data_IF_415444345591
#
_entry.id   IF_415444345591
#
_cell.length_a   1.000
_cell.length_b   1.000
_cell.length_c   1.000
_cell.angle_alpha   90.00
_cell.angle_beta   90.00
_cell.angle_gamma   90.00
#
_symmetry.space_group_name_H-M   'P 1'
#
loop_
_entity.id
_entity.type
_entity.pdbx_description
1 polymer ?
#
# COMPACT_ATOMS: atom_id res chain seq x y z
N UNK A 1 -2.69 -6.34 30.57
CA UNK A 1 -1.70 -6.12 29.47
C UNK A 1 -1.83 -4.85 29.14
N UNK A 2 -0.54 -4.11 29.06
CA UNK A 2 -0.73 -2.95 28.72
C UNK A 2 -1.01 -2.54 27.25
N UNK A 3 -1.31 -1.19 26.54
CA UNK A 3 -1.98 -1.06 25.06
C UNK A 3 -0.78 -1.04 24.28
N UNK A 4 0.31 -0.81 25.46
CA UNK A 4 1.51 -1.18 24.09
C UNK A 4 1.61 -2.35 23.57
N UNK A 5 1.62 -3.57 24.54
CA UNK A 5 1.43 -4.79 24.26
C UNK A 5 0.16 -5.05 23.62
N UNK A 6 -0.55 -4.96 23.79
CA UNK A 6 -1.70 -5.47 22.88
C UNK A 6 -1.81 -4.90 21.43
N UNK A 7 -1.32 -3.70 21.16
CA UNK A 7 -1.37 -3.13 19.64
C UNK A 7 -0.11 -3.90 19.20
N UNK A 8 1.21 -4.41 20.10
CA UNK A 8 1.95 -5.17 18.75
C UNK A 8 1.44 -6.59 18.67
N UNK A 9 1.22 -7.46 19.73
CA UNK A 9 0.34 -8.63 19.49
C UNK A 9 -0.49 -8.93 18.40
N UNK A 10 -1.37 -7.68 18.09
CA UNK A 10 -2.34 -7.42 16.97
C UNK A 10 -1.63 -7.39 15.82
N UNK A 11 -0.59 -6.35 15.81
CA UNK A 11 0.28 -6.29 14.72
C UNK A 11 0.84 -7.59 14.62
N UNK A 12 1.90 -8.07 15.04
CA UNK A 12 2.45 -9.61 15.15
C UNK A 12 1.12 -10.59 14.10
N UNK A 13 0.16 -10.50 14.68
CA UNK A 13 -1.06 -11.31 14.62
C UNK A 13 -2.02 -11.14 12.64
N UNK A 14 -1.55 -9.36 12.24
CA UNK A 14 -1.84 -9.23 11.26
C UNK A 14 -1.25 -9.05 9.81
N UNK A 15 -0.03 -8.95 10.31
CA UNK A 15 1.31 -8.35 9.49
C UNK A 15 1.09 -9.46 8.37
N UNK A 16 1.16 -10.58 8.69
CA UNK A 16 1.39 -11.70 7.81
C UNK A 16 0.17 -11.44 6.91
N UNK A 17 -1.06 -11.25 6.76
CA UNK A 17 -2.46 -10.69 6.15
C UNK A 17 -2.31 -9.94 5.43
N UNK A 18 -1.88 -8.65 5.99
CA UNK A 18 -1.48 -8.06 5.79
C UNK A 18 -0.25 -7.40 4.35
N UNK A 19 0.77 -8.17 4.29
CA UNK A 19 1.67 -8.70 3.54
C UNK A 19 1.37 -8.99 2.31
N UNK A 20 0.29 -9.92 1.99
CA UNK A 20 -0.16 -10.50 0.91
C UNK A 20 -0.64 -9.48 0.25
N UNK A 21 -0.92 -8.53 0.15
CA UNK A 21 -1.02 -7.86 -1.25
C UNK A 21 -0.66 -6.71 -1.46
N UNK A 22 0.91 -7.03 -1.12
CA UNK A 22 2.20 -6.60 -1.41
C UNK A 22 2.99 -7.66 -1.96
N UNK A 23 3.35 -8.85 -1.42
CA UNK A 23 4.10 -10.15 -2.06
C UNK A 23 3.44 -11.06 -2.57
N UNK A 24 2.18 -11.35 -2.57
CA UNK A 24 1.20 -12.27 -3.10
C UNK A 24 1.65 -12.17 -5.08
N UNK A 25 2.15 -13.33 -5.41
CA UNK A 25 2.26 -13.05 -6.84
C UNK A 25 1.33 -12.75 -7.66
N UNK A 26 -0.01 -13.13 -7.39
CA UNK A 26 -1.40 -13.03 -7.88
C UNK A 26 -1.61 -11.25 -7.50
N UNK A 27 -1.38 -10.94 -6.69
CA UNK A 27 -1.62 -9.22 -6.71
C UNK A 27 -0.79 -8.24 -7.29
N UNK A 28 0.16 -8.88 -7.62
CA UNK A 28 1.20 -8.35 -9.07
C UNK A 28 0.88 -8.70 -10.15
N UNK A 29 0.38 -10.46 -10.56
CA UNK A 29 -0.58 -10.42 -11.82
C UNK A 29 -1.44 -9.64 -11.89
N UNK A 30 -2.71 -9.08 -10.79
CA UNK A 30 -4.08 -8.47 -10.98
C UNK A 30 -3.50 -7.38 -11.33
N UNK A 31 -2.61 -6.58 -10.91
CA UNK A 31 -2.13 -4.88 -11.05
C UNK A 31 -1.44 -4.73 -12.33
N UNK A 32 -0.42 -5.84 -13.16
CA UNK A 32 0.45 -6.00 -14.31
C UNK A 32 -1.30 -6.01 -14.95
N UNK A 33 -2.21 -7.03 -15.13
CA UNK A 33 -3.55 -7.06 -15.93
C UNK A 33 -4.53 -6.09 -16.29
N UNK A 34 -3.95 -4.76 -15.04
CA UNK A 34 -4.82 -3.47 -15.53
C UNK A 34 -3.99 -2.41 -15.83
N UNK A 35 -2.77 -3.14 -16.25
CA UNK A 35 -1.69 -2.09 -17.05
C UNK A 35 -0.79 -1.70 -16.02
N UNK A 36 -0.55 -1.48 -14.72
CA UNK A 36 0.25 -1.00 -13.53
C UNK A 36 1.44 -1.71 -13.60
N UNK A 37 2.23 -1.47 -14.45
CA UNK A 37 3.51 -2.48 -14.40
C UNK A 37 4.52 -2.35 -13.42
N UNK A 38 5.13 -3.37 -12.92
CA UNK A 38 5.82 -3.69 -11.90
C UNK A 38 5.08 -3.39 -10.33
N UNK A 39 6.27 -3.51 -9.75
CA UNK A 39 5.81 -3.44 -8.20
C UNK A 39 5.46 -2.67 -7.73
N UNK A 40 5.86 -1.16 -7.83
CA UNK A 40 6.04 0.29 -7.15
C UNK A 40 4.51 0.96 -7.73
N UNK A 41 4.10 0.82 -9.28
CA UNK A 41 2.74 0.97 -9.33
C UNK A 41 1.45 0.31 -9.06
N UNK A 42 1.62 -1.02 -8.71
CA UNK A 42 0.38 -1.40 -8.31
C UNK A 42 0.24 -1.30 -6.64
N UNK A 43 1.96 -1.06 -6.18
CA UNK A 43 2.23 -0.87 -4.51
C UNK A 43 1.09 0.63 -4.10
N UNK A 44 1.42 1.61 -4.81
CA UNK A 44 0.96 3.23 -4.85
C UNK A 44 -0.79 2.94 -5.46
N UNK A 45 -1.00 2.62 -6.37
CA UNK A 45 -2.36 2.74 -7.12
C UNK A 45 -3.54 1.81 -5.63
N UNK A 46 -2.85 0.64 -5.81
CA UNK A 46 -3.42 -0.32 -4.60
C UNK A 46 -3.89 0.48 -3.33
N UNK A 47 -2.97 1.22 -2.81
CA UNK A 47 -2.83 1.49 -1.48
C UNK A 47 -3.67 3.33 -1.92
N UNK A 48 -3.53 3.76 -3.02
CA UNK A 48 -4.66 5.22 -3.29
C UNK A 48 -5.86 4.73 -3.62
N UNK A 49 -6.25 3.79 -3.75
CA UNK A 49 -7.39 3.25 -4.35
C UNK A 49 -8.47 3.67 -3.41
N UNK A 50 -8.68 3.16 -1.80
CA UNK A 50 -9.74 3.58 -0.94
C UNK A 50 -10.17 5.03 -1.01
N UNK A 51 -9.16 5.77 -1.40
CA UNK A 51 -9.30 7.44 -0.83
C UNK A 51 -10.51 7.64 -2.25
N UNK A 52 -10.80 7.28 -3.33
CA UNK A 52 -11.96 7.35 -4.45
C UNK A 52 -11.07 8.05 -5.34
N UNK A 53 -11.69 8.70 -6.09
CA UNK A 53 -11.42 9.68 -7.48
C UNK A 53 -10.17 10.62 -6.81
N UNK A 54 -9.47 10.97 -6.27
CA UNK A 54 -8.27 12.34 -5.18
C UNK A 54 -7.30 12.40 -6.53
N UNK A 55 -6.82 13.53 -6.59
CA UNK A 55 -5.89 14.12 -7.44
C UNK A 55 -4.58 14.13 -7.02
N UNK A 56 -3.55 13.92 -7.40
CA UNK A 56 -2.21 13.67 -7.08
C UNK A 56 -1.77 14.44 -5.81
N UNK A 57 -2.09 15.38 -5.92
CA UNK A 57 -1.62 16.10 -4.62
C UNK A 57 -2.09 15.63 -2.96
N UNK A 58 -3.21 14.60 -3.11
CA UNK A 58 -3.65 14.02 -1.81
C UNK A 58 -2.84 13.07 -1.88
N UNK A 59 -2.72 12.18 -3.25
CA UNK A 59 -1.97 11.50 -3.04
C UNK A 59 -0.67 11.38 -2.34
N UNK A 60 -0.09 11.99 -2.82
CA UNK A 60 1.25 12.84 -2.07
C UNK A 60 1.90 12.86 -1.06
N UNK A 61 0.56 13.88 -0.63
CA UNK A 61 0.27 13.70 1.10
C UNK A 61 0.16 12.58 2.03
N UNK A 62 -0.73 11.96 1.17
CA UNK A 62 -0.74 10.30 1.91
C UNK A 62 0.52 9.46 1.95
N UNK A 63 1.69 9.86 1.02
CA UNK A 63 2.72 8.74 0.75
C UNK A 63 3.90 9.90 1.35
N UNK A 64 3.61 10.34 2.13
CA UNK A 64 4.75 11.45 2.92
C UNK A 64 5.83 11.21 2.88
N UNK A 65 6.41 9.58 4.00
CA UNK A 65 7.35 9.48 3.93
C UNK A 65 7.88 9.39 2.70
N UNK A 66 7.64 9.12 1.13
CA UNK A 66 8.02 8.93 0.05
C UNK A 66 8.59 10.55 -0.56
N UNK A 67 9.98 10.20 -1.38
CA UNK A 67 10.42 11.27 -1.85
C UNK A 67 8.90 11.55 -3.11
N UNK A 68 8.21 12.88 -3.05
CA UNK A 68 7.16 13.23 -3.74
C UNK A 68 7.41 13.33 -5.23
N UNK A 69 8.54 13.14 -5.91
CA UNK A 69 8.48 12.85 -7.47
C UNK A 69 9.00 11.58 -7.78
N UNK A 70 8.91 10.43 -6.36
CA UNK A 70 8.91 8.77 -6.79
C UNK A 70 7.34 8.35 -6.65
N UNK A 71 6.70 9.39 -6.17
CA UNK A 71 5.31 9.07 -5.93
C UNK A 71 3.88 9.03 -7.11
N UNK A 72 4.70 10.64 -7.69
CA UNK A 72 4.05 10.93 -9.12
C UNK A 72 4.38 10.09 -10.29
N UNK A 73 5.21 8.96 -10.36
CA UNK A 73 5.87 8.15 -11.12
C UNK A 73 4.73 7.03 -11.78
#
# INVERSE_FOLDING_TARGET
MTAERVARTLWEATEPVHALVYFAPEVREAFEGAGLRGFWRGYFAGRAAPLGAVGAGVVTATFFGFAPEFVAR
#
